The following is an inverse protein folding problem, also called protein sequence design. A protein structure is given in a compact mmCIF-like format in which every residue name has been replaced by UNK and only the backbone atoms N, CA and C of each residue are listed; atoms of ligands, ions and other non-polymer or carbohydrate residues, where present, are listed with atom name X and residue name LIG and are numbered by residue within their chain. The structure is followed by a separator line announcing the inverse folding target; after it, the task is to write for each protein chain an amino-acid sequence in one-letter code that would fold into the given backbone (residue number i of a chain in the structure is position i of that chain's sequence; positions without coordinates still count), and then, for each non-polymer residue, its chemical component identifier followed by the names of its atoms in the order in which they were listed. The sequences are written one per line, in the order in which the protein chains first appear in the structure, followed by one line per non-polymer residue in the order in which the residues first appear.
data_IF_037436840742
#
_entry.id   IF_037436840742
#
_cell.length_a   1.000
_cell.length_b   1.000
_cell.length_c   1.000
_cell.angle_alpha   90.00
_cell.angle_beta   90.00
_cell.angle_gamma   90.00
#
_symmetry.space_group_name_H-M   'P 1'
#
loop_
_entity.id
_entity.type
_entity.pdbx_description
1 polymer ?
#
# COMPACT_ATOMS: atom_id res chain seq x y z
N UNK A 1 43.92 -45.98 -33.65
CA UNK A 1 42.60 -44.75 -33.03
C UNK A 1 42.45 -44.77 -32.00
N UNK A 2 42.60 -43.38 -30.83
CA UNK A 2 42.27 -43.57 -29.48
C UNK A 2 41.64 -42.69 -29.57
N UNK A 3 39.93 -42.75 -28.82
CA UNK A 3 39.11 -41.87 -28.92
C UNK A 3 39.25 -41.47 -27.15
N UNK A 4 39.41 -40.13 -27.43
CA UNK A 4 39.36 -39.24 -26.41
C UNK A 4 37.93 -38.71 -25.67
N UNK A 5 37.52 -39.43 -24.80
CA UNK A 5 36.21 -39.03 -24.27
C UNK A 5 36.31 -37.66 -23.50
N UNK A 6 35.88 -36.46 -23.96
CA UNK A 6 35.71 -35.49 -23.04
C UNK A 6 34.39 -35.04 -22.13
N UNK A 7 35.02 -35.88 -20.88
CA UNK A 7 33.78 -35.34 -20.07
C UNK A 7 33.30 -34.14 -19.63
N UNK A 8 32.04 -33.84 -20.50
CA UNK A 8 31.56 -32.11 -20.01
C UNK A 8 31.29 -32.17 -18.39
N UNK A 9 31.62 -31.74 -17.38
CA UNK A 9 31.36 -31.41 -15.85
C UNK A 9 30.70 -30.27 -16.02
N UNK A 10 29.08 -30.38 -16.20
CA UNK A 10 27.86 -29.20 -15.79
C UNK A 10 28.53 -29.05 -14.32
N UNK A 11 29.10 -27.65 -14.27
CA UNK A 11 29.08 -26.90 -13.00
C UNK A 11 27.41 -26.57 -12.11
N UNK A 12 27.48 -27.03 -11.24
CA UNK A 12 26.39 -26.68 -10.29
C UNK A 12 25.74 -25.52 -10.29
N UNK A 13 24.97 -24.59 -11.05
CA UNK A 13 24.77 -23.13 -10.92
C UNK A 13 23.95 -23.33 -9.36
N UNK A 14 25.14 -22.41 -8.34
CA UNK A 14 24.85 -22.30 -7.05
C UNK A 14 23.44 -21.14 -7.16
N UNK A 15 22.84 -22.16 -6.53
CA UNK A 15 21.20 -21.30 -6.43
C UNK A 15 21.59 -20.05 -5.59
N UNK A 16 21.07 -18.83 -5.74
CA UNK A 16 21.73 -17.59 -5.06
C UNK A 16 20.55 -17.24 -3.59
N UNK A 17 21.14 -17.38 -2.64
CA UNK A 17 20.99 -17.16 -1.35
C UNK A 17 19.76 -16.19 -1.35
N UNK A 18 18.63 -16.25 -0.42
CA UNK A 18 17.50 -15.20 0.07
C UNK A 18 17.89 -14.07 0.14
N UNK A 19 19.02 -13.84 0.96
CA UNK A 19 19.71 -12.72 1.45
C UNK A 19 20.48 -12.45 0.42
N UNK A 20 21.58 -13.13 -0.55
CA UNK A 20 21.75 -12.15 -1.74
C UNK A 20 20.97 -11.45 -2.66
N UNK A 21 19.99 -12.78 -2.82
CA UNK A 21 18.73 -11.82 -3.84
C UNK A 21 17.87 -10.83 -3.10
N UNK A 22 17.17 -10.62 -2.20
CA UNK A 22 16.60 -9.98 -1.23
C UNK A 22 17.37 -8.49 -0.85
N UNK A 23 18.44 -8.44 -0.64
CA UNK A 23 19.53 -7.73 0.31
C UNK A 23 20.74 -7.80 -0.10
N UNK A 24 21.21 -7.31 -1.44
CA UNK A 24 22.42 -7.06 -2.35
C UNK A 24 23.20 -6.14 -1.87
N UNK A 25 23.07 -5.52 -1.39
CA UNK A 25 23.96 -4.15 -0.56
C UNK A 25 24.39 -4.82 0.97
N UNK A 26 23.82 -6.10 1.49
CA UNK A 26 24.02 -6.73 2.92
C UNK A 26 22.91 -5.86 3.70
N UNK A 27 22.00 -4.51 3.45
CA UNK A 27 20.61 -4.37 4.03
C UNK A 27 19.28 -4.77 3.10
N UNK A 28 18.41 -4.97 3.42
CA UNK A 28 17.25 -4.81 3.25
C UNK A 28 16.96 -3.69 3.38
N UNK A 29 16.15 -3.01 1.72
CA UNK A 29 15.94 -1.68 2.11
C UNK A 29 14.59 -2.02 1.24
N UNK A 30 13.56 -1.06 2.41
CA UNK A 30 12.16 -1.50 2.02
C UNK A 30 11.25 0.28 1.68
N UNK A 31 10.85 0.36 0.68
CA UNK A 31 9.72 1.56 0.75
C UNK A 31 8.26 1.58 0.66
N UNK A 32 7.77 2.61 1.63
CA UNK A 32 6.73 2.48 1.87
C UNK A 32 5.59 4.04 1.46
N UNK A 33 4.37 3.71 1.36
CA UNK A 33 3.74 4.73 1.49
C UNK A 33 3.65 5.81 3.14
N UNK A 34 4.54 6.90 3.50
CA UNK A 34 5.06 7.16 4.76
C UNK A 34 3.84 8.39 5.28
N UNK A 35 2.55 8.23 4.60
CA UNK A 35 1.43 8.67 4.76
C UNK A 35 0.25 8.05 4.61
N UNK A 36 0.06 7.01 4.68
CA UNK A 36 -0.54 5.98 4.49
C UNK A 36 -0.87 5.03 5.69
N UNK A 37 -1.61 5.11 7.12
CA UNK A 37 -1.66 4.80 8.01
C UNK A 37 -2.22 2.89 7.83
N UNK A 38 -2.57 2.87 6.76
CA UNK A 38 -2.39 1.13 6.26
C UNK A 38 -1.22 0.48 6.16
N UNK A 39 -0.64 0.78 5.32
CA UNK A 39 1.18 1.44 5.60
C UNK A 39 2.00 0.97 6.67
N UNK A 40 1.72 2.30 7.30
CA UNK A 40 2.76 2.63 8.98
C UNK A 40 2.55 3.86 9.11
N UNK A 41 3.04 4.21 10.26
CA UNK A 41 3.17 5.84 10.78
C UNK A 41 4.91 5.83 11.01
N UNK A 42 5.13 7.01 10.72
CA UNK A 42 6.11 8.18 10.58
C UNK A 42 6.05 8.77 12.28
N UNK A 43 6.65 8.64 13.27
CA UNK A 43 7.23 8.96 14.18
C UNK A 43 7.77 10.84 14.14
N UNK A 44 6.94 11.79 13.75
CA UNK A 44 7.63 13.01 13.48
C UNK A 44 9.01 13.52 14.00
N UNK A 45 9.22 13.21 15.48
CA UNK A 45 9.70 13.76 16.19
C UNK A 45 11.83 12.55 16.25
N UNK A 46 11.19 11.27 16.56
CA UNK A 46 11.98 10.29 16.26
C UNK A 46 12.60 10.18 14.77
N UNK A 47 11.33 9.99 13.90
CA UNK A 47 11.93 9.67 12.44
C UNK A 47 11.50 7.86 12.86
N UNK A 48 11.10 7.16 13.72
CA UNK A 48 10.76 5.74 13.88
C UNK A 48 9.44 5.34 13.14
N UNK A 49 9.80 4.35 12.53
CA UNK A 49 8.39 3.94 11.84
C UNK A 49 7.59 2.05 12.02
N UNK A 50 6.53 2.56 12.66
CA UNK A 50 5.63 1.29 13.51
C UNK A 50 4.64 1.27 11.99
N UNK A 51 3.79 -0.19 12.32
CA UNK A 51 2.46 -0.48 11.72
C UNK A 51 3.16 -1.99 10.61
N UNK A 52 1.99 -2.43 9.36
CA UNK A 52 2.22 -3.69 8.99
C UNK A 52 3.01 -3.77 8.02
N UNK A 53 3.65 -2.63 7.51
CA UNK A 53 4.90 -2.57 6.80
C UNK A 53 6.36 -2.67 7.18
N UNK A 54 6.53 -1.72 8.03
CA UNK A 54 7.67 -1.75 9.24
C UNK A 54 7.69 -3.06 9.71
N UNK A 55 6.55 -3.33 9.70
CA UNK A 55 6.87 -4.94 10.98
C UNK A 55 7.84 -5.97 10.21
N UNK A 56 6.65 -6.37 8.95
CA UNK A 56 6.74 -6.89 7.67
C UNK A 56 7.74 -7.27 7.32
N UNK A 57 8.94 -5.92 6.90
CA UNK A 57 10.10 -5.49 6.61
C UNK A 57 10.92 -5.85 7.41
N UNK A 58 11.15 -5.75 8.72
CA UNK A 58 11.89 -6.13 10.24
C UNK A 58 12.00 -7.72 10.20
N UNK A 59 10.99 -7.90 9.66
CA UNK A 59 10.59 -9.44 10.04
C UNK A 59 11.11 -10.70 8.93
N UNK A 60 11.27 -9.87 7.56
CA UNK A 60 11.69 -10.24 6.56
C UNK A 60 13.56 -10.12 6.63
N UNK A 61 13.84 -9.36 6.73
CA UNK A 61 15.10 -8.97 7.37
C UNK A 61 15.77 -10.10 8.28
N UNK A 62 15.07 -10.30 9.92
CA UNK A 62 15.57 -10.89 10.26
C UNK A 62 15.43 -12.35 10.10
N UNK A 63 14.91 -12.86 9.45
CA UNK A 63 14.84 -14.20 8.15
C UNK A 63 15.68 -14.34 7.45
N UNK A 64 16.13 -13.56 6.47
CA UNK A 64 17.05 -13.78 6.10
C UNK A 64 18.52 -13.12 6.62
N UNK A 65 18.39 -12.76 7.88
CA UNK A 65 19.92 -12.35 8.61
C UNK A 65 20.53 -11.22 8.24
N UNK A 66 19.76 -10.29 7.84
CA UNK A 66 20.32 -8.72 7.66
C UNK A 66 19.78 -7.62 9.00
N UNK A 67 20.23 -6.67 8.06
CA UNK A 67 19.88 -5.47 8.70
C UNK A 67 18.49 -4.85 7.98
N UNK A 68 17.63 -4.03 8.46
CA UNK A 68 15.99 -3.51 7.86
C UNK A 68 16.50 -2.00 8.05
N UNK A 69 16.33 -1.50 6.48
CA UNK A 69 16.46 -0.10 6.67
C UNK A 69 14.94 0.36 6.05
N UNK A 70 13.94 0.84 6.96
CA UNK A 70 12.64 0.99 6.15
C UNK A 70 12.59 2.63 6.12
N UNK A 71 12.09 2.91 4.52
CA UNK A 71 12.14 4.12 3.75
C UNK A 71 10.85 4.84 3.74
N UNK A 72 10.33 6.18 4.38
CA UNK A 72 9.12 6.31 4.13
C UNK A 72 9.12 7.17 2.51
N UNK A 73 7.86 7.11 1.81
CA UNK A 73 7.99 7.93 0.33
C UNK A 73 7.04 8.54 0.89
N UNK A 74 6.59 9.82 0.12
CA UNK A 74 5.39 10.78 0.05
C UNK A 74 4.35 10.45 -0.94
N UNK A 75 4.99 9.37 -1.89
CA UNK A 75 3.72 9.01 -2.73
C UNK A 75 3.87 8.09 -3.82
N UNK A 76 3.03 7.35 -4.19
CA UNK A 76 3.45 6.30 -5.03
C UNK A 76 4.27 5.82 -5.81
N UNK A 77 4.62 7.70 -6.41
CA UNK A 77 5.62 7.82 -7.79
C UNK A 77 7.26 7.44 -6.78
N UNK A 78 7.23 7.87 -5.80
CA UNK A 78 8.27 7.87 -5.30
C UNK A 78 8.67 6.54 -4.66
N UNK A 79 7.85 6.08 -4.15
CA UNK A 79 8.34 4.19 -4.04
C UNK A 79 8.65 3.98 -5.44
N UNK A 80 8.12 4.09 -6.89
CA UNK A 80 8.27 3.35 -7.68
C UNK A 80 9.87 3.91 -8.28
N UNK A 81 10.21 5.21 -8.13
CA UNK A 81 11.48 6.15 -8.31
C UNK A 81 12.69 5.47 -7.63
N UNK A 82 12.28 5.03 -6.03
CA UNK A 82 13.26 3.89 -5.25
C UNK A 82 13.69 2.55 -5.50
N UNK A 83 12.65 2.36 -6.36
CA UNK A 83 12.70 1.03 -6.82
C UNK A 83 13.60 0.99 -8.09
N UNK A 84 13.37 1.93 -8.51
CA UNK A 84 13.76 1.82 -10.44
C UNK A 84 15.17 2.32 -10.22
N UNK A 85 15.56 3.49 -9.41
CA UNK A 85 16.89 3.91 -9.28
C UNK A 85 17.79 2.81 -8.41
N UNK A 86 17.38 1.77 -7.89
CA UNK A 86 17.92 1.11 -7.16
C UNK A 86 17.93 1.72 -5.31
N UNK A 87 17.21 2.71 -4.63
CA UNK A 87 17.58 3.20 -3.93
C UNK A 87 17.31 2.44 -2.24
N UNK A 88 15.99 1.53 -3.43
CA UNK A 88 15.10 0.25 -2.05
C UNK A 88 14.92 -0.83 -3.01
N UNK A 89 15.11 -1.80 -2.17
CA UNK A 89 14.95 -3.42 -3.03
C UNK A 89 14.11 -3.91 -3.28
N UNK A 90 12.78 -3.41 -1.86
CA UNK A 90 11.14 -3.62 -2.22
C UNK A 90 10.48 -2.66 -2.09
N UNK A 91 9.47 -2.53 -1.92
CA UNK A 91 8.51 -1.53 -1.97
C UNK A 91 6.97 -2.14 -1.48
N UNK A 92 6.11 -1.25 -1.39
CA UNK A 92 4.26 -1.75 -1.25
C UNK A 92 3.92 -0.82 -1.62
N UNK A 93 2.92 -0.95 -2.31
CA UNK A 93 1.70 -0.24 -3.37
C UNK A 93 0.30 -1.26 -3.36
N UNK A 94 -0.68 -0.48 -3.55
CA UNK A 94 -1.58 -0.97 -3.77
C UNK A 94 -1.71 -1.55 -5.31
N UNK A 95 -2.06 -2.48 -5.58
CA UNK A 95 -2.24 -2.93 -6.96
C UNK A 95 -2.96 -2.08 -7.68
N UNK A 96 -2.51 -1.82 -8.76
CA UNK A 96 -2.92 -0.88 -9.90
C UNK A 96 -2.62 -1.22 -11.36
N UNK A 97 -3.19 -1.51 -12.45
CA UNK A 97 -2.73 -1.67 -13.61
C UNK A 97 -1.68 -0.61 -14.06
N UNK A 98 -1.68 0.55 -13.74
CA UNK A 98 -0.90 1.69 -14.60
C UNK A 98 0.01 1.52 -14.03
N UNK A 99 0.60 1.21 -12.71
CA UNK A 99 1.77 0.98 -11.55
C UNK A 99 1.98 0.02 -12.31
N UNK A 100 1.41 -1.47 -12.28
CA UNK A 100 2.23 -2.62 -12.93
C UNK A 100 2.68 -2.39 -14.62
N UNK A 101 2.80 -1.57 -15.17
CA UNK A 101 3.47 -1.13 -16.21
C UNK A 101 5.49 -0.65 -15.65
N UNK A 102 5.36 -0.29 -14.57
CA UNK A 102 6.28 0.55 -14.21
C UNK A 102 7.34 -0.50 -13.10
N UNK A 103 6.95 -1.04 -12.32
CA UNK A 103 7.13 -2.24 -11.26
C UNK A 103 6.43 -3.72 -11.44
N UNK A 104 6.76 -4.54 -10.78
CA UNK A 104 6.57 -5.97 -11.01
C UNK A 104 5.81 -6.29 -9.69
N UNK A 105 4.10 -6.55 -9.93
CA UNK A 105 3.78 -7.00 -8.58
C UNK A 105 3.89 -8.41 -7.88
N UNK A 106 3.72 -8.76 -6.41
CA UNK A 106 4.11 -9.72 -6.02
C UNK A 106 3.00 -9.95 -4.74
N UNK A 107 3.43 -10.91 -3.60
CA UNK A 107 1.93 -11.16 -2.89
C UNK A 107 1.38 -10.41 -2.27
N UNK A 108 0.30 -10.52 -2.03
CA UNK A 108 -0.43 -9.36 -1.25
C UNK A 108 -0.12 -9.33 0.26
N UNK A 109 -0.39 -8.41 1.16
CA UNK A 109 0.77 -8.63 2.67
C UNK A 109 -1.32 -8.31 3.18
N UNK A 110 -1.94 -7.55 2.39
CA UNK A 110 -3.03 -6.71 3.53
C UNK A 110 -4.00 -6.39 2.51
N UNK A 111 -5.71 -6.48 2.62
CA UNK A 111 -6.14 -6.06 1.76
C UNK A 111 -7.01 -4.76 2.90
N UNK A 112 -7.07 -3.25 1.78
CA UNK A 112 -7.39 -1.85 2.11
C UNK A 112 -8.74 -1.57 2.06
N UNK A 113 -9.85 -1.96 2.29
CA UNK A 113 -10.66 -1.02 1.98
C UNK A 113 -11.17 0.64 2.29
N UNK A 114 -11.49 0.83 0.97
CA UNK A 114 -11.91 2.45 0.78
C UNK A 114 -13.20 2.75 1.10
N UNK A 115 -13.46 3.78 1.67
CA UNK A 115 -15.07 4.00 1.99
C UNK A 115 -14.93 6.17 1.57
N UNK A 116 -16.25 6.12 1.53
CA UNK A 116 -16.15 7.28 1.07
C UNK A 116 -16.67 8.43 2.67
N UNK A 117 -16.23 9.52 2.71
CA UNK A 117 -16.48 10.14 4.15
C UNK A 117 -17.50 11.22 3.63
N UNK A 118 -18.17 11.86 4.13
CA UNK A 118 -19.45 12.89 3.81
C UNK A 118 -19.70 13.47 5.44
N UNK A 119 -20.33 14.77 5.12
CA UNK A 119 -20.92 15.32 6.46
C UNK A 119 -22.31 14.57 7.23
N UNK A 120 -21.88 14.43 8.92
CA UNK A 120 -23.01 13.63 8.99
C UNK A 120 -24.38 13.91 8.53
N UNK A 121 -25.04 14.74 8.31
CA UNK A 121 -25.93 15.18 7.80
C UNK A 121 -26.61 15.20 6.69
N UNK A 122 -25.34 14.43 6.09
CA UNK A 122 -25.62 14.03 4.42
C UNK A 122 -26.62 13.47 4.00
N UNK A 123 -27.56 13.24 2.72
CA UNK A 123 -28.26 12.14 2.72
C UNK A 123 -27.73 10.92 1.34
N UNK A 124 -26.67 11.00 1.09
CA UNK A 124 -25.84 9.99 0.43
C UNK A 124 -25.45 9.27 1.46
N UNK A 125 -25.76 7.44 2.03
CA UNK A 125 -25.96 6.67 2.60
C UNK A 125 -25.10 5.71 2.58
N UNK A 126 -24.75 5.11 1.04
CA UNK A 126 -24.37 4.09 0.53
C UNK A 126 -23.19 4.39 -0.75
N UNK A 127 -22.13 3.75 -1.58
CA UNK A 127 -20.97 3.93 -2.13
C UNK A 127 -22.17 4.42 -3.65
N UNK A 128 -23.28 3.62 -3.30
CA UNK A 128 -24.26 3.69 -4.90
C UNK A 128 -25.10 5.19 -4.61
N UNK A 129 -24.79 5.91 -3.83
CA UNK A 129 -25.27 6.73 -3.79
C UNK A 129 -24.57 8.10 -4.49
N UNK A 130 -23.33 8.01 -4.52
CA UNK A 130 -22.39 9.02 -5.04
C UNK A 130 -22.27 9.49 -6.36
N UNK A 131 -22.43 8.81 -7.53
CA UNK A 131 -22.78 8.98 -8.23
C UNK A 131 -23.95 9.57 -9.29
N UNK A 132 -24.41 10.54 -8.92
CA UNK A 132 -25.39 11.81 -8.99
C UNK A 132 -25.04 13.19 -9.66
N UNK A 133 -25.91 13.95 -10.60
CA UNK A 133 -25.92 14.80 -10.88
C UNK A 133 -25.75 15.97 -9.37
N UNK A 134 -25.08 16.41 -9.56
CA UNK A 134 -24.60 17.71 -8.89
C UNK A 134 -23.90 17.38 -7.42
N UNK A 135 -23.38 15.79 -7.11
CA UNK A 135 -22.46 15.34 -6.00
C UNK A 135 -20.83 15.87 -6.56
N UNK A 136 -20.09 16.39 -5.87
CA UNK A 136 -18.84 16.64 -5.95
C UNK A 136 -17.87 15.79 -5.07
N UNK A 137 -16.76 15.10 -6.08
CA UNK A 137 -16.29 13.72 -5.23
C UNK A 137 -14.55 14.12 -5.22
N UNK A 138 -14.70 14.56 -4.16
CA UNK A 138 -12.76 15.26 -3.83
C UNK A 138 -12.27 13.18 -3.59
N UNK A 139 -11.04 13.75 -4.06
CA UNK A 139 -9.92 12.45 -4.26
C UNK A 139 -8.62 13.00 -4.36
N UNK A 140 -7.42 12.50 -4.00
CA UNK A 140 -6.15 12.39 -4.35
C UNK A 140 -5.44 11.96 -5.31
N UNK A 141 -4.84 13.45 -6.30
CA UNK A 141 -4.44 12.49 -7.27
C UNK A 141 -3.00 11.64 -7.34
N UNK A 142 -2.99 10.11 -8.05
CA UNK A 142 -2.30 9.44 -8.01
C UNK A 142 -2.89 8.07 -6.90
N UNK A 143 -3.54 8.73 -6.16
CA UNK A 143 -4.23 7.56 -5.17
C UNK A 143 -5.16 6.59 -5.91
N UNK A 144 -5.03 4.93 -5.21
CA UNK A 144 -5.90 4.23 -6.21
C UNK A 144 -7.05 4.80 -5.78
N UNK A 145 -8.05 5.46 -4.73
CA UNK A 145 -8.75 5.81 -4.99
C UNK A 145 -9.69 6.99 -5.82
N UNK A 146 -8.56 8.12 -6.20
CA UNK A 146 -8.74 9.03 -7.42
C UNK A 146 -8.64 7.93 -8.96
N UNK A 147 -7.60 7.03 -8.55
CA UNK A 147 -8.10 6.24 -10.05
C UNK A 147 -9.08 5.95 -10.18
N UNK A 148 -9.82 5.51 -9.47
CA UNK A 148 -11.52 4.13 -9.29
C UNK A 148 -11.89 5.17 -9.66
N UNK A 149 -12.31 6.76 -8.39
CA UNK A 149 -13.73 7.14 -9.15
C UNK A 149 -13.10 7.94 -10.66
N UNK A 150 -12.10 8.07 -11.22
CA UNK A 150 -12.25 8.77 -12.39
C UNK A 150 -12.21 7.94 -13.77
N UNK A 151 -12.10 6.39 -13.29
CA UNK A 151 -12.63 5.95 -14.23
C UNK A 151 -14.30 5.24 -14.03
N UNK A 152 -15.16 5.08 -12.55
CA UNK A 152 -15.67 4.57 -12.56
C UNK A 152 -17.26 5.76 -12.57
N UNK A 153 -17.05 6.51 -12.07
CA UNK A 153 -18.10 7.44 -11.84
C UNK A 153 -18.32 8.20 -13.07
N UNK A 154 -19.28 8.71 -13.58
CA UNK A 154 -19.92 9.28 -14.47
C UNK A 154 -20.92 10.28 -14.66
N UNK A 155 -21.12 10.45 -13.84
CA UNK A 155 -22.23 11.98 -13.45
C UNK A 155 -21.44 12.89 -12.36
N UNK A 156 -21.14 12.21 -11.33
CA UNK A 156 -20.60 13.09 -10.04
C UNK A 156 -19.59 14.37 -10.78
N UNK A 157 -19.47 15.32 -10.57
CA UNK A 157 -17.91 15.87 -10.45
C UNK A 157 -17.06 15.23 -9.76
N UNK A 158 -15.63 15.49 -9.89
CA UNK A 158 -14.51 14.84 -9.56
C UNK A 158 -13.36 15.65 -9.40
N UNK A 159 -13.34 16.68 -8.04
CA UNK A 159 -12.17 17.78 -7.68
C UNK A 159 -11.24 17.16 -6.96
N UNK A 160 -9.86 16.81 -7.72
CA UNK A 160 -8.58 16.26 -7.57
C UNK A 160 -7.73 17.18 -6.60
N UNK A 161 -7.10 16.73 -5.49
CA UNK A 161 -6.43 17.49 -5.08
C UNK A 161 -5.10 16.97 -5.41
N UNK A 162 -3.86 17.61 -5.41
CA UNK A 162 -2.56 17.55 -5.41
C UNK A 162 -2.05 16.22 -4.65
N UNK A 163 -2.10 17.29 -3.65
CA UNK A 163 -2.18 16.35 -2.35
C UNK A 163 -3.00 15.95 -1.31
N UNK A 164 -2.73 15.29 -0.18
CA UNK A 164 -3.86 14.97 0.82
C UNK A 164 -3.75 16.08 2.15
N UNK A 165 -5.11 16.79 1.90
CA UNK A 165 -5.35 17.99 2.64
C UNK A 165 -4.99 17.86 4.37
N UNK A 166 -4.73 18.48 5.23
CA UNK A 166 -5.01 18.01 6.27
C UNK A 166 -6.40 17.92 6.71
N UNK A 167 -6.31 17.31 8.45
CA UNK A 167 -7.68 16.88 8.32
C UNK A 167 -8.96 18.43 8.23
N UNK A 168 -8.39 18.75 9.19
CA UNK A 168 -9.16 20.32 9.29
C UNK A 168 -9.56 20.89 8.48
N UNK A 169 -9.07 20.29 7.03
CA UNK A 169 -9.77 21.44 5.84
C UNK A 169 -10.41 20.37 4.83
N UNK A 170 -10.16 18.80 5.22
CA UNK A 170 -11.00 17.76 5.13
C UNK A 170 -12.35 18.18 5.72
N UNK A 171 -12.27 18.62 6.59
CA UNK A 171 -13.44 18.70 7.77
C UNK A 171 -14.25 20.01 6.86
N UNK A 172 -13.19 21.11 6.87
CA UNK A 172 -13.75 22.39 6.41
C UNK A 172 -14.76 22.45 4.60
N UNK A 173 -14.29 21.22 4.29
CA UNK A 173 -14.40 21.05 2.56
C UNK A 173 -16.08 20.27 2.38
N UNK A 174 -16.12 19.18 3.68
CA UNK A 174 -17.18 18.68 3.63
C UNK A 174 -18.50 18.93 4.76
N UNK A 175 -17.83 20.12 5.65
CA UNK A 175 -19.46 20.92 6.66
C UNK A 175 -19.35 21.76 5.29
N UNK A 176 -18.81 22.79 4.70
CA UNK A 176 -19.35 24.12 3.80
C UNK A 176 -20.04 23.71 2.75
N UNK A 177 -19.96 22.28 2.22
CA UNK A 177 -20.68 21.64 0.95
C UNK A 177 -19.85 22.05 0.01
N UNK A 178 -18.19 22.33 0.13
CA UNK A 178 -17.62 22.42 -1.39
C UNK A 178 -17.25 21.30 -1.93
N UNK A 179 -17.27 20.41 -1.29
CA UNK A 179 -17.41 18.89 -2.15
C UNK A 179 -18.81 17.58 -1.27
N UNK A 180 -18.87 17.10 -1.38
CA UNK A 180 -20.31 16.67 -0.91
C UNK A 180 -19.33 14.97 -0.47
N UNK A 181 -18.35 14.58 -0.69
CA UNK A 181 -17.76 13.14 -0.81
C UNK A 181 -16.43 13.64 -1.02
N UNK A 182 -15.45 13.05 -0.09
CA UNK A 182 -14.09 12.36 -0.11
C UNK A 182 -14.21 11.10 -0.18
N UNK A 183 -13.27 11.05 -1.47
CA UNK A 183 -12.78 9.11 -1.38
C UNK A 183 -11.34 9.49 -0.89
N UNK A 184 -11.76 8.24 -0.23
CA UNK A 184 -10.64 7.89 0.79
C UNK A 184 -10.15 6.74 1.35
N UNK A 185 -9.36 5.63 2.16
CA UNK A 185 -9.25 4.84 2.62
C UNK A 185 -10.04 4.45 3.84
N UNK A 186 -10.54 3.66 3.99
CA UNK A 186 -11.46 3.28 5.15
C UNK A 186 -11.02 3.81 6.33
N UNK A 187 -9.54 3.60 6.93
CA UNK A 187 -8.72 3.75 8.31
C UNK A 187 -9.08 5.53 8.48
N UNK A 188 -8.40 6.25 7.44
CA UNK A 188 -8.48 7.66 7.33
C UNK A 188 -10.03 8.15 7.62
N UNK A 189 -10.95 7.56 6.79
CA UNK A 189 -12.50 8.04 6.74
C UNK A 189 -12.81 7.56 8.38
N UNK A 190 -12.49 6.73 9.27
CA UNK A 190 -12.74 6.31 10.57
C UNK A 190 -12.55 7.62 11.07
N UNK A 191 -11.04 7.42 11.26
CA UNK A 191 -9.81 8.77 11.87
C UNK A 191 -10.61 10.37 11.88
N UNK A 192 -10.69 10.17 10.29
CA UNK A 192 -11.15 11.45 10.18
C UNK A 192 -12.79 12.08 11.10
N UNK A 193 -13.44 10.95 11.21
CA UNK A 193 -15.17 10.67 11.51
C UNK A 193 -15.06 11.03 12.99
N UNK A 194 -14.07 10.24 13.77
CA UNK A 194 -13.72 10.35 14.91
C UNK A 194 -12.92 11.84 15.58
N UNK A 195 -12.40 12.30 14.90
CA UNK A 195 -11.33 13.41 15.23
C UNK A 195 -12.42 14.60 15.12
N UNK A 196 -13.23 14.79 13.92
CA UNK A 196 -14.30 15.81 13.62
C UNK A 196 -15.32 16.11 14.93
N UNK A 197 -15.20 15.24 15.89
CA UNK A 197 -16.58 14.92 16.86
C UNK A 197 -17.84 14.66 16.30
N UNK A 198 -18.05 14.02 15.51
CA UNK A 198 -19.13 13.65 14.59
C UNK A 198 -19.63 14.30 13.57
N UNK A 199 -18.79 15.55 13.06
CA UNK A 199 -19.30 15.99 12.32
C UNK A 199 -19.38 15.50 10.76
N UNK A 200 -18.71 14.70 10.60
CA UNK A 200 -18.26 13.79 9.20
C UNK A 200 -19.01 12.25 9.68
N UNK A 201 -18.91 11.78 8.90
CA UNK A 201 -19.46 10.69 8.95
C UNK A 201 -18.40 9.40 7.49
N UNK A 202 -18.19 8.47 7.91
CA UNK A 202 -17.79 7.06 7.20
C UNK A 202 -18.60 6.63 6.71
N UNK A 203 -19.20 6.18 5.32
CA UNK A 203 -20.15 5.29 4.65
C UNK A 203 -19.53 3.87 5.27
N UNK A 204 -20.95 3.00 5.36
CA UNK A 204 -19.98 1.76 6.50
C UNK A 204 -20.01 0.90 5.10
N UNK A 205 -20.24 1.32 3.98
CA UNK A 205 -19.55 0.17 2.79
C UNK A 205 -18.34 0.65 2.22
N UNK A 206 -17.45 -0.24 1.56
CA UNK A 206 -16.44 -0.19 1.03
C UNK A 206 -16.56 0.36 -0.59
N UNK A 207 -16.47 0.52 -1.36
CA UNK A 207 -16.68 0.71 -2.36
C UNK A 207 -15.42 0.68 -3.66
N UNK A 208 -14.62 0.03 -2.90
CA UNK A 208 -13.17 -0.75 -3.33
C UNK A 208 -12.50 -1.73 -2.42
N UNK A 209 -12.43 -2.55 -2.74
CA UNK A 209 -11.28 -3.42 -1.82
C UNK A 209 -9.45 -3.77 -2.49
N UNK A 210 -9.06 -3.31 -2.37
CA UNK A 210 -7.75 -3.09 -2.98
C UNK A 210 -6.62 -3.89 -1.96
N UNK A 211 -5.85 -5.11 -2.84
CA UNK A 211 -4.74 -5.99 -2.33
C UNK A 211 -3.68 -4.35 -2.16
N UNK A 212 -3.00 -4.92 -0.95
CA UNK A 212 -1.74 -3.90 -0.88
C UNK A 212 -0.40 -5.05 -0.72
N UNK A 213 0.31 -4.71 -1.79
CA UNK A 213 1.27 -5.48 -2.25
C UNK A 213 2.56 -5.57 -1.91
N UNK A 214 3.70 -6.41 -2.06
CA UNK A 214 5.05 -6.38 -2.60
C UNK A 214 5.23 -5.83 -3.88
N UNK A 215 6.26 -5.32 -4.05
CA UNK A 215 6.81 -4.38 -5.47
C UNK A 215 8.17 -4.22 -5.72
N UNK A 216 8.75 -4.86 -6.83
CA UNK A 216 10.37 -4.58 -6.97
C UNK A 216 10.31 -4.18 -8.39
N UNK A 217 10.84 -3.49 -8.83
CA UNK A 217 11.71 -3.44 -10.14
C UNK A 217 11.33 -4.21 -11.31
N UNK A 218 11.16 -4.00 -12.23
CA UNK A 218 10.74 -4.63 -13.44
C UNK A 218 11.98 -5.66 -13.56
N UNK A 219 11.03 -6.97 -13.67
CA UNK A 219 12.41 -8.12 -14.15
C UNK A 219 12.77 -9.01 -12.82
N UNK A 220 12.03 -8.19 -11.46
CA UNK A 220 12.86 -8.78 -10.30
C UNK A 220 12.27 -10.29 -9.79
N UNK A 221 12.18 -11.37 -10.97
CA UNK A 221 10.81 -12.36 -10.79
C UNK A 221 11.96 -13.31 -9.64
N UNK A 222 13.25 -13.12 -9.06
CA UNK A 222 13.64 -13.70 -8.10
C UNK A 222 13.70 -13.51 -6.67
N UNK A 223 13.26 -12.01 -6.29
CA UNK A 223 13.00 -11.65 -5.42
C UNK A 223 11.51 -11.60 -5.19
N UNK A 224 10.80 -11.50 -6.47
CA UNK A 224 9.54 -12.33 -6.10
C UNK A 224 8.78 -13.34 -5.46
N UNK A 225 9.33 -14.06 -6.20
CA UNK A 225 9.68 -15.89 -6.05
C UNK A 225 10.03 -16.21 -4.42
N UNK A 226 11.20 -15.22 -3.70
CA UNK A 226 11.66 -15.40 -2.35
C UNK A 226 10.61 -14.53 -1.61
N UNK A 227 9.85 -13.50 -1.60
CA UNK A 227 9.04 -12.43 -1.15
C UNK A 227 7.51 -13.62 -0.71
N UNK A 228 7.48 -14.37 -2.25
CA UNK A 228 5.81 -15.52 -2.07
C UNK A 228 6.25 -16.35 -1.01
N UNK A 229 7.46 -17.07 -0.96
CA UNK A 229 7.84 -18.36 -0.06
C UNK A 229 7.85 -17.67 1.38
N UNK A 230 8.02 -16.16 2.05
CA UNK A 230 8.41 -15.61 2.69
C UNK A 230 7.22 -15.53 3.39
N UNK A 231 5.95 -15.09 2.32
CA UNK A 231 4.34 -14.79 3.02
C UNK A 231 3.59 -15.92 2.95
N UNK A 232 4.11 -17.22 2.44
CA UNK A 232 3.22 -18.25 3.07
C UNK A 232 3.79 -18.36 4.29
N UNK A 233 4.81 -18.02 4.96
CA UNK A 233 4.94 -18.43 6.08
C UNK A 233 4.45 -17.67 7.48
N UNK A 234 4.10 -16.21 6.56
CA UNK A 234 3.62 -15.14 6.99
C UNK A 234 2.01 -14.95 7.62
N UNK A 235 1.54 -15.80 6.68
CA UNK A 235 0.15 -15.81 6.60
C UNK A 235 -0.23 -17.29 7.69
N UNK A 236 0.76 -17.89 7.90
CA UNK A 236 0.67 -19.56 8.44
C UNK A 236 0.42 -19.14 10.01
N UNK A 237 1.52 -18.03 10.52
CA UNK A 237 1.78 -17.57 11.68
C UNK A 237 0.43 -16.58 12.79
N UNK A 238 -0.42 -15.61 11.78
CA UNK A 238 -1.00 -15.16 12.49
C UNK A 238 -0.62 -13.82 12.16
N UNK A 239 1.01 -13.53 11.93
CA UNK A 239 1.65 -12.36 11.82
C UNK A 239 1.00 -11.00 11.44
N UNK A 240 0.70 -10.62 10.09
CA UNK A 240 -0.68 -10.04 10.23
C UNK A 240 -1.18 -9.52 10.67
N UNK A 241 -2.15 -10.56 11.21
CA UNK A 241 -3.56 -10.04 12.00
C UNK A 241 -3.09 -9.26 13.46
N UNK A 242 -1.90 -10.13 13.71
CA UNK A 242 -1.13 -9.51 14.80
C UNK A 242 -0.82 -7.97 14.84
N UNK A 243 0.12 -8.05 13.57
CA UNK A 243 0.48 -6.27 13.49
C UNK A 243 -0.43 -5.29 13.23
N UNK A 244 -1.74 -6.04 12.51
CA UNK A 244 -2.75 -5.06 12.07
C UNK A 244 -3.42 -4.42 13.41
N UNK A 245 -3.32 -5.63 14.30
CA UNK A 245 -4.34 -5.33 15.51
C UNK A 245 -3.49 -4.53 16.78
N UNK A 246 -1.94 -4.13 16.56
CA UNK A 246 -1.49 -3.66 17.48
C UNK A 246 -1.25 -2.22 16.46
N UNK A 247 -1.14 -1.81 15.45
CA UNK A 247 -1.33 -0.75 15.01
C UNK A 247 -2.81 0.02 15.24
N UNK A 248 -3.84 -0.78 15.54
CA UNK A 248 -5.18 -0.39 15.84
C UNK A 248 -6.05 -0.19 14.45
N UNK A 249 -5.63 -0.86 13.68
CA UNK A 249 -5.91 -0.78 12.26
C UNK A 249 -7.70 -1.17 12.14
N UNK A 250 -8.65 -0.50 11.81
CA UNK A 250 -9.76 -1.29 11.43
C UNK A 250 -10.47 -1.25 10.07
N UNK A 251 -9.89 -0.59 9.16
CA UNK A 251 -10.27 -0.03 7.67
C UNK A 251 -9.34 -1.05 6.75
N UNK A 252 -8.73 -2.42 7.40
CA UNK A 252 -7.77 -3.44 6.55
C UNK A 252 -8.15 -4.68 7.06
N UNK A 253 -7.66 -5.70 6.63
CA UNK A 253 -7.76 -7.31 6.98
C UNK A 253 -6.81 -7.68 6.28
N UNK A 254 -5.96 -8.78 6.60
CA UNK A 254 -5.18 -9.64 6.20
C UNK A 254 -5.21 -10.16 5.30
N UNK A 255 -4.52 -10.10 4.04
CA UNK A 255 -4.91 -10.88 2.68
C UNK A 255 -4.79 -12.27 2.69
N UNK A 256 -5.90 -13.06 2.27
CA UNK A 256 -6.61 -13.92 1.65
C UNK A 256 -5.45 -15.09 1.21
N UNK A 257 -5.17 -15.87 1.51
CA UNK A 257 -4.08 -17.08 0.37
C UNK A 257 -5.20 -16.97 -0.71
#
# INVERSE_FOLDING_TARGET
MIAVLVGLVALPIAAQSPSSTLAPTGTLRGVFLGNNPVHGRVNANSGETTGPVPDLLRELARKIGVDAKVIPAPDAAGVIAALNNGSADIGFLAYDETRAREVDFGAPFVVMLNSYLVKAGSPIRSSADVDRSGVTVAAVKGQTQELFVSRRLKTAKIRVFQTMPPQPEVERLLTSGEVDVFAINRQRSLEAETASGSKLRALADSFLDVDQCFVVAKGGRAKLEAIGQFMAGINASGFMKSSIDRAGLTGVRAAAR
#
